data_IF_048151100594
#
_entry.id   IF_048151100594
#
_cell.length_a   1.000
_cell.length_b   1.000
_cell.length_c   1.000
_cell.angle_alpha   90.00
_cell.angle_beta   90.00
_cell.angle_gamma   90.00
#
_symmetry.space_group_name_H-M   'P 1'
#
loop_
_entity.id
_entity.type
_entity.pdbx_description
1 polymer ?
#
# COMPACT_ATOMS: atom_id res chain seq x y z
N UNK A 1 31.74 29.72 73.61
CA UNK A 1 31.57 28.61 72.81
C UNK A 1 32.41 29.13 71.33
N UNK A 2 33.60 27.90 71.71
CA UNK A 2 34.66 28.01 70.57
C UNK A 2 34.63 27.36 68.89
N UNK A 3 34.10 28.00 68.12
CA UNK A 3 33.76 27.47 67.22
C UNK A 3 35.05 27.17 66.56
N UNK A 4 35.26 26.06 66.27
CA UNK A 4 36.57 25.19 65.66
C UNK A 4 36.62 25.31 64.27
N UNK A 5 37.87 26.35 63.37
CA UNK A 5 37.64 26.75 62.54
C UNK A 5 38.75 25.61 61.99
N UNK A 6 38.32 25.71 60.43
CA UNK A 6 38.59 24.65 59.25
C UNK A 6 39.97 24.68 59.23
N UNK A 7 41.09 23.24 59.33
CA UNK A 7 42.17 23.79 58.78
C UNK A 7 41.90 23.81 57.33
N UNK A 8 43.34 24.58 56.78
CA UNK A 8 43.20 25.23 55.31
C UNK A 8 43.57 23.61 54.56
N UNK A 9 43.77 21.94 55.19
CA UNK A 9 44.20 20.71 54.68
C UNK A 9 43.00 20.56 54.30
N UNK A 10 41.88 20.47 54.87
CA UNK A 10 40.20 20.06 55.53
C UNK A 10 39.61 20.33 54.20
N UNK A 11 39.71 21.96 54.12
CA UNK A 11 39.12 22.76 53.15
C UNK A 11 39.51 22.25 51.81
N UNK A 12 40.56 21.31 51.39
CA UNK A 12 41.37 21.08 50.07
C UNK A 12 40.92 19.69 50.16
N UNK A 13 40.96 19.01 50.97
CA UNK A 13 40.43 17.79 50.57
C UNK A 13 38.83 17.85 50.32
N UNK A 14 38.31 18.82 51.28
CA UNK A 14 36.14 18.81 50.49
C UNK A 14 36.13 19.46 48.83
N UNK A 15 36.89 20.10 48.86
CA UNK A 15 36.76 20.98 47.27
C UNK A 15 37.30 19.53 46.65
N UNK A 16 38.10 18.87 46.52
CA UNK A 16 39.12 17.47 45.63
C UNK A 16 38.23 16.71 45.26
N UNK A 17 37.39 16.14 46.41
CA UNK A 17 36.52 15.11 46.79
C UNK A 17 35.16 15.88 46.18
N UNK A 18 34.71 16.36 46.56
CA UNK A 18 33.23 17.38 45.55
C UNK A 18 33.52 17.43 44.01
N UNK A 19 34.85 17.75 43.89
CA UNK A 19 35.23 17.64 42.28
C UNK A 19 35.21 16.57 41.58
N UNK A 20 35.69 15.36 42.19
CA UNK A 20 35.68 14.20 41.77
C UNK A 20 34.35 13.35 41.88
N UNK A 21 33.65 13.85 42.57
CA UNK A 21 32.04 13.13 42.69
C UNK A 21 31.25 14.31 42.12
N UNK A 22 30.90 15.52 41.65
CA UNK A 22 30.67 16.26 40.61
C UNK A 22 30.93 16.01 39.18
N UNK A 23 32.43 15.13 39.33
CA UNK A 23 32.67 14.70 37.65
C UNK A 23 32.19 13.87 37.24
N UNK A 24 32.06 12.46 38.12
CA UNK A 24 31.60 11.32 37.83
C UNK A 24 30.29 11.25 37.75
N UNK A 25 29.27 12.29 38.86
CA UNK A 25 27.94 12.43 38.87
C UNK A 25 27.22 13.05 37.42
N UNK A 26 28.20 14.12 36.80
CA UNK A 26 28.03 14.59 35.54
C UNK A 26 28.09 13.22 34.44
N UNK A 27 29.03 12.97 34.47
CA UNK A 27 29.39 11.55 33.72
C UNK A 27 28.20 10.62 33.77
N UNK A 28 27.84 10.19 34.88
CA UNK A 28 26.82 8.67 34.93
C UNK A 28 25.51 9.91 34.66
N UNK A 29 25.05 10.81 34.47
CA UNK A 29 23.70 11.75 34.37
C UNK A 29 24.05 11.45 32.87
N UNK A 30 24.83 12.05 32.17
CA UNK A 30 25.24 12.16 30.52
C UNK A 30 24.78 10.79 29.88
N UNK A 31 25.55 9.62 30.38
CA UNK A 31 25.30 8.55 29.85
C UNK A 31 24.02 7.96 30.08
N UNK A 32 23.38 8.02 31.18
CA UNK A 32 21.79 7.60 32.06
C UNK A 32 21.01 8.54 30.68
N UNK A 33 20.95 9.73 30.48
CA UNK A 33 20.37 10.17 29.38
C UNK A 33 21.02 9.78 27.95
N UNK A 34 21.76 9.53 27.43
CA UNK A 34 22.07 9.31 25.81
C UNK A 34 21.05 7.64 26.08
N UNK A 35 21.95 7.22 27.23
CA UNK A 35 21.21 5.64 26.67
C UNK A 35 19.66 5.23 26.89
N UNK A 36 18.98 6.71 27.48
CA UNK A 36 17.55 6.63 27.44
C UNK A 36 17.00 7.16 26.33
N UNK A 37 17.79 8.11 25.92
CA UNK A 37 16.99 9.21 24.49
C UNK A 37 17.17 7.91 23.71
N UNK A 38 18.73 7.39 23.22
CA UNK A 38 18.72 6.28 22.35
C UNK A 38 17.55 4.71 22.48
N UNK A 39 16.97 4.47 23.84
CA UNK A 39 16.00 3.29 23.55
C UNK A 39 15.33 3.57 23.16
N UNK A 40 14.40 5.07 23.36
CA UNK A 40 13.16 6.01 23.12
C UNK A 40 12.87 5.80 21.22
N UNK A 41 13.88 6.39 21.11
CA UNK A 41 14.04 6.83 19.46
C UNK A 41 13.98 5.36 18.86
N UNK A 42 15.40 4.19 19.46
CA UNK A 42 14.72 3.45 18.70
C UNK A 42 13.66 2.10 18.84
N UNK A 43 13.26 2.35 19.92
CA UNK A 43 11.56 1.51 20.12
C UNK A 43 10.65 2.66 19.36
N UNK A 44 11.19 3.78 19.21
CA UNK A 44 9.72 4.44 18.30
C UNK A 44 9.60 4.29 17.02
N UNK A 45 11.63 4.10 16.16
CA UNK A 45 11.65 4.07 15.05
C UNK A 45 11.24 2.30 14.53
N UNK A 46 11.43 1.11 15.66
CA UNK A 46 10.73 0.24 15.65
C UNK A 46 9.45 0.29 15.07
N UNK A 47 8.96 0.41 15.74
CA UNK A 47 7.77 1.03 16.36
C UNK A 47 6.74 1.28 15.01
N UNK A 48 7.25 2.34 14.89
CA UNK A 48 6.53 2.97 13.02
C UNK A 48 6.93 2.45 11.83
N UNK A 49 8.23 2.06 11.68
CA UNK A 49 8.86 1.17 10.58
C UNK A 49 8.14 -0.45 10.62
N UNK A 50 7.81 -1.19 11.64
CA UNK A 50 6.54 -1.91 11.40
C UNK A 50 5.55 -1.87 11.02
N UNK A 51 4.57 -1.09 11.36
CA UNK A 51 3.13 0.18 10.99
C UNK A 51 3.71 0.05 9.60
N UNK A 52 4.62 0.71 9.29
CA UNK A 52 4.79 0.80 7.68
C UNK A 52 5.18 -0.17 7.09
N UNK A 53 5.51 -1.23 7.19
CA UNK A 53 5.80 -2.35 6.56
C UNK A 53 4.23 -3.16 6.84
N UNK A 54 3.55 -3.27 7.72
CA UNK A 54 2.73 -4.05 7.88
C UNK A 54 1.24 -3.44 7.45
N UNK A 55 0.92 -1.74 6.67
CA UNK A 55 0.20 -1.01 5.98
C UNK A 55 0.50 -1.22 4.84
N UNK A 56 1.52 -1.59 4.49
CA UNK A 56 1.71 -1.86 3.22
C UNK A 56 1.77 -3.79 2.85
N UNK A 57 2.24 -4.32 3.66
CA UNK A 57 2.06 -5.75 3.45
C UNK A 57 0.44 -6.65 3.40
N UNK A 58 -0.24 -5.77 3.78
CA UNK A 58 -1.62 -6.22 4.22
C UNK A 58 -2.84 -5.52 3.23
N UNK A 59 -1.82 -4.57 2.30
CA UNK A 59 -2.86 -4.28 1.46
C UNK A 59 -2.08 -4.91 -0.14
N UNK A 60 -1.24 -5.13 -0.22
CA UNK A 60 -0.43 -6.18 -1.02
C UNK A 60 -0.53 -7.51 -0.96
N UNK A 61 -1.11 -8.23 0.03
CA UNK A 61 -1.70 -9.31 0.11
C UNK A 61 -2.95 -9.32 -0.47
N UNK A 62 -3.43 -8.55 -0.76
CA UNK A 62 -4.84 -9.00 -1.71
C UNK A 62 -5.08 -8.15 -3.15
N UNK A 63 -3.28 -8.14 -3.64
CA UNK A 63 -3.19 -7.61 -4.86
C UNK A 63 -3.45 -8.24 -6.22
N UNK A 64 -3.82 -8.01 -6.63
CA UNK A 64 -3.92 -8.83 -8.69
C UNK A 64 -2.30 -9.21 -8.64
N UNK A 65 -1.40 -10.35 -8.67
CA UNK A 65 -0.35 -11.10 -8.55
C UNK A 65 0.04 -10.46 -9.65
N UNK A 66 -0.47 -10.62 -11.12
CA UNK A 66 0.15 -10.34 -12.39
C UNK A 66 0.39 -8.83 -12.44
N UNK A 67 -0.10 -7.85 -11.31
CA UNK A 67 -0.28 -6.21 -11.83
C UNK A 67 0.98 -5.67 -11.13
N UNK A 68 1.53 -6.21 -10.42
CA UNK A 68 2.29 -5.75 -9.84
C UNK A 68 3.84 -5.11 -10.57
N UNK A 69 4.24 -3.56 -10.53
CA UNK A 69 5.54 -3.07 -10.94
C UNK A 69 5.99 -2.05 -10.16
N UNK A 70 7.08 -2.27 -10.91
CA UNK A 70 8.49 -1.33 -10.25
C UNK A 70 8.62 -0.18 -10.86
N UNK A 71 8.51 0.70 -10.66
CA UNK A 71 8.97 2.28 -11.82
C UNK A 71 10.30 2.61 -11.09
N UNK A 72 10.85 2.80 -11.97
CA UNK A 72 12.32 3.56 -11.93
C UNK A 72 11.84 5.42 -12.13
N UNK A 73 11.43 5.76 -13.01
CA UNK A 73 10.06 6.59 -13.39
C UNK A 73 9.30 6.87 -13.45
N UNK A 74 8.17 8.40 -13.64
CA UNK A 74 7.10 8.49 -14.28
C UNK A 74 6.20 7.11 -15.31
N UNK A 75 7.38 7.52 -16.12
CA UNK A 75 7.05 6.58 -17.10
C UNK A 75 7.85 5.19 -17.60
N UNK A 76 8.91 4.71 -16.72
CA UNK A 76 9.86 3.94 -16.85
C UNK A 76 9.57 2.86 -15.81
N UNK A 77 8.88 1.55 -16.42
CA UNK A 77 8.02 0.61 -15.35
C UNK A 77 8.40 -0.75 -15.92
N UNK A 78 8.53 -1.41 -15.33
CA UNK A 78 8.56 -3.21 -15.31
C UNK A 78 7.78 -3.80 -13.82
N UNK A 79 7.22 -5.12 -14.81
CA UNK A 79 6.78 -6.14 -13.72
C UNK A 79 7.90 -6.45 -12.75
N UNK A 80 7.45 -6.43 -11.71
CA UNK A 80 7.94 -6.72 -9.91
C UNK A 80 9.44 -7.76 -10.75
N UNK A 81 8.80 -9.17 -11.18
CA UNK A 81 8.94 -10.32 -11.31
C UNK A 81 10.53 -10.65 -12.15
N UNK A 82 10.70 -9.47 -12.99
CA UNK A 82 11.45 -9.47 -14.16
C UNK A 82 12.20 -7.95 -14.51
N UNK A 83 11.98 -7.46 -12.96
CA UNK A 83 12.27 -5.74 -13.29
C UNK A 83 13.83 -6.00 -12.81
N UNK A 84 14.72 -5.11 -13.57
CA UNK A 84 16.29 -4.94 -13.60
C UNK A 84 16.93 -4.16 -13.08
N UNK A 85 16.04 -3.14 -12.18
CA UNK A 85 15.92 -1.65 -11.93
C UNK A 85 16.71 -1.67 -10.61
N UNK A 86 16.91 -2.91 -10.07
CA UNK A 86 17.19 -3.37 -8.18
C UNK A 86 16.86 -2.20 -7.63
N UNK A 87 17.85 -1.12 -6.97
CA UNK A 87 17.83 -0.31 -6.00
C UNK A 87 17.85 0.90 -6.60
N UNK A 88 17.35 0.79 -8.29
CA UNK A 88 16.84 2.28 -8.92
C UNK A 88 15.65 2.44 -8.78
N UNK A 89 14.28 1.22 -8.19
CA UNK A 89 13.12 1.15 -8.87
C UNK A 89 12.79 2.07 -6.72
N UNK A 90 11.96 2.93 -7.08
CA UNK A 90 11.28 3.99 -5.78
C UNK A 90 10.46 3.75 -5.45
N UNK A 91 9.65 3.64 -6.42
CA UNK A 91 7.81 3.18 -6.88
C UNK A 91 7.61 1.82 -6.65
N UNK A 92 6.63 0.99 -6.03
CA UNK A 92 5.63 0.27 -5.97
C UNK A 92 4.70 0.34 -6.50
N UNK A 93 4.21 0.13 -7.31
CA UNK A 93 2.32 -0.25 -7.28
C UNK A 93 1.76 -1.47 -7.88
N UNK A 94 0.36 -1.98 -7.85
CA UNK A 94 -0.10 -2.72 -7.51
C UNK A 94 -2.11 -2.37 -7.65
N UNK A 95 -2.24 -2.93 -8.60
CA UNK A 95 -4.36 -3.47 -8.20
C UNK A 95 -3.78 -4.13 -7.51
N UNK A 96 -5.19 -3.50 -6.08
CA UNK A 96 -5.72 -4.48 -5.32
C UNK A 96 -7.31 -4.95 -5.69
N UNK A 97 -7.32 -5.93 -5.23
CA UNK A 97 -8.52 -6.91 -5.25
C UNK A 97 -9.62 -6.06 -4.16
N UNK A 98 -10.70 -5.81 -4.50
CA UNK A 98 -11.68 -5.53 -3.60
C UNK A 98 -11.85 -6.95 -2.41
N UNK A 99 -11.24 -6.73 -1.73
CA UNK A 99 -11.08 -7.50 -0.10
C UNK A 99 -12.29 -7.31 0.46
N UNK A 100 -12.70 -6.06 0.93
CA UNK A 100 -13.90 -5.18 2.16
C UNK A 100 -15.30 -5.42 1.36
N UNK A 101 -15.15 -5.20 -0.26
CA UNK A 101 -16.46 -5.86 -0.65
C UNK A 101 -16.94 -7.60 -0.25
N UNK A 102 -15.85 -8.27 -0.85
CA UNK A 102 -15.68 -9.53 -0.89
C UNK A 102 -16.18 -10.35 0.77
N UNK A 103 -15.74 -9.71 1.96
CA UNK A 103 -15.68 -9.98 3.33
C UNK A 103 -17.09 -9.85 3.37
N UNK A 104 -18.06 -9.16 2.57
CA UNK A 104 -19.29 -8.25 3.60
C UNK A 104 -19.58 -7.61 4.49
N UNK A 105 -19.67 -6.89 4.45
CA UNK A 105 -20.26 -6.07 6.58
C UNK A 105 -21.59 -5.83 6.45
N UNK A 106 -22.33 -6.07 5.47
CA UNK A 106 -23.72 -6.02 5.71
C UNK A 106 -24.61 -6.65 5.59
N UNK A 107 -25.15 -7.17 6.50
CA UNK A 107 -26.46 -8.22 6.55
C UNK A 107 -27.39 -8.48 5.65
N UNK A 108 -27.47 -8.92 4.63
CA UNK A 108 -28.61 -8.71 3.53
C UNK A 108 -30.06 -9.02 4.38
N UNK A 109 -31.10 -8.57 3.87
CA UNK A 109 -32.54 -8.81 3.83
C UNK A 109 -33.07 -10.24 4.72
N UNK A 110 -32.00 -11.47 4.84
CA UNK A 110 -32.31 -12.56 5.52
C UNK A 110 -31.31 -12.57 6.34
N UNK A 111 -30.63 -11.75 7.37
CA UNK A 111 -29.56 -11.57 8.70
C UNK A 111 -28.25 -12.20 7.98
N UNK A 112 -28.32 -12.82 6.97
CA UNK A 112 -27.02 -13.18 7.02
C UNK A 112 -25.65 -12.46 6.31
N UNK A 113 -24.35 -12.31 6.65
CA UNK A 113 -23.18 -11.82 5.78
C UNK A 113 -22.87 -11.94 5.16
N UNK A 114 -23.13 -11.76 3.31
CA UNK A 114 -22.48 -12.19 2.35
C UNK A 114 -21.73 -11.25 1.77
N UNK A 115 -21.25 -11.64 1.13
CA UNK A 115 -20.35 -10.68 -0.10
C UNK A 115 -21.25 -10.13 -0.78
N UNK A 116 -20.52 -8.80 -1.28
CA UNK A 116 -21.36 -7.46 -1.96
C UNK A 116 -20.93 -8.74 -3.34
N UNK A 117 -20.17 -9.23 -3.93
CA UNK A 117 -19.57 -9.47 -5.11
C UNK A 117 -19.17 -10.97 -4.74
N UNK A 118 -19.71 -12.14 -5.93
CA UNK A 118 -19.51 -13.26 -6.08
C UNK A 118 -18.19 -13.60 -6.51
N UNK A 119 -17.65 -12.81 -6.97
CA UNK A 119 -16.47 -13.48 -7.92
C UNK A 119 -16.63 -15.24 -9.01
N UNK A 120 -18.34 -14.78 -9.38
CA UNK A 120 -18.28 -15.99 -10.55
C UNK A 120 -19.15 -15.00 -11.20
N UNK A 121 -19.14 -15.69 -12.72
CA UNK A 121 -20.45 -14.93 -13.41
C UNK A 121 -20.72 -16.43 -14.07
N UNK A 122 -22.09 -16.56 -13.95
CA UNK A 122 -22.66 -17.37 -15.12
C UNK A 122 -22.82 -17.71 -16.48
N UNK A 123 -21.92 -18.04 -16.54
CA UNK A 123 -21.52 -18.23 -18.54
C UNK A 123 -22.82 -18.69 -19.19
N UNK A 124 -23.60 -19.80 -18.29
CA UNK A 124 -25.03 -20.23 -19.20
C UNK A 124 -26.17 -19.72 -18.38
N UNK A 125 -25.88 -18.48 -17.90
CA UNK A 125 -27.44 -17.81 -17.74
C UNK A 125 -27.56 -17.48 -18.86
N UNK A 126 -29.26 -17.43 -19.40
CA UNK A 126 -29.41 -16.86 -20.72
C UNK A 126 -28.98 -15.42 -21.20
N UNK A 127 -29.01 -14.29 -19.99
CA UNK A 127 -28.75 -13.03 -19.86
C UNK A 127 -27.16 -12.78 -20.02
N UNK A 128 -26.64 -13.44 -19.66
CA UNK A 128 -24.97 -13.59 -19.97
C UNK A 128 -24.79 -13.21 -21.37
N UNK A 129 -23.80 -12.68 -22.11
CA UNK A 129 -24.19 -12.31 -23.51
C UNK A 129 -22.78 -11.32 -23.61
N UNK A 130 -22.37 -11.17 -24.96
CA UNK A 130 -21.55 -10.36 -25.32
C UNK A 130 -21.49 -8.94 -24.64
N UNK A 131 -22.66 -8.20 -24.49
CA UNK A 131 -22.90 -7.08 -23.98
C UNK A 131 -23.17 -7.09 -22.20
N UNK A 132 -23.12 -7.93 -21.57
CA UNK A 132 -23.86 -8.11 -20.55
C UNK A 132 -23.23 -9.94 -19.50
N UNK A 133 -22.67 -9.81 -18.68
CA UNK A 133 -22.37 -10.32 -17.71
C UNK A 133 -23.07 -10.76 -16.39
N UNK A 134 -23.74 -11.45 -16.35
CA UNK A 134 -24.26 -12.11 -15.16
C UNK A 134 -23.47 -12.53 -14.17
N UNK A 135 -23.50 -12.10 -12.95
CA UNK A 135 -22.82 -12.44 -11.65
C UNK A 135 -23.56 -13.01 -10.50
N UNK A 136 -23.85 -13.97 -10.41
CA UNK A 136 -25.10 -14.12 -9.10
C UNK A 136 -24.79 -14.12 -7.87
N UNK A 137 -25.55 -13.20 -6.68
CA UNK A 137 -25.27 -13.44 -5.82
C UNK A 137 -24.26 -11.79 -5.53
N UNK A 138 -24.36 -11.46 -6.27
CA UNK A 138 -23.71 -9.86 -6.62
C UNK A 138 -24.77 -8.79 -6.24
N UNK A 139 -24.06 -8.01 -5.30
CA UNK A 139 -24.77 -6.54 -5.09
C UNK A 139 -24.33 -5.43 -5.79
N UNK A 140 -24.72 -5.15 -6.73
CA UNK A 140 -23.55 -3.60 -7.74
C UNK A 140 -24.51 -1.92 -6.67
N UNK A 141 -25.59 -2.14 -6.14
CA UNK A 141 -25.90 -0.95 -5.25
C UNK A 141 -25.49 -1.40 -4.19
N UNK A 142 -25.21 -2.41 -3.17
CA UNK A 142 -24.82 -2.22 -1.91
C UNK A 142 -23.16 -1.70 -2.04
N UNK A 143 -21.92 -2.45 -3.15
CA UNK A 143 -20.94 -2.64 -3.72
C UNK A 143 -20.85 -1.00 -3.74
N UNK A 144 -21.50 -0.35 -5.10
CA UNK A 144 -21.06 1.06 -5.07
C UNK A 144 -21.15 1.94 -4.13
N UNK A 145 -22.25 1.71 -3.09
CA UNK A 145 -22.38 1.92 -1.92
C UNK A 145 -20.91 1.88 -1.14
N UNK A 146 -20.42 0.80 -0.65
CA UNK A 146 -19.26 0.82 0.07
C UNK A 146 -17.89 1.53 -0.66
N UNK A 147 -17.72 1.60 -2.22
CA UNK A 147 -16.84 2.09 -2.52
C UNK A 147 -17.29 3.40 -2.00
N UNK A 148 -18.46 4.06 -2.75
CA UNK A 148 -18.26 5.60 -2.17
C UNK A 148 -17.55 6.16 -0.52
N UNK A 149 -18.08 4.98 -0.14
CA UNK A 149 -17.43 5.13 1.78
C UNK A 149 -16.28 5.11 1.82
N UNK A 150 -15.74 4.00 1.43
CA UNK A 150 -14.05 3.94 0.96
C UNK A 150 -13.20 4.97 0.35
N UNK A 151 -13.65 5.31 -0.51
CA UNK A 151 -13.08 6.20 -1.30
C UNK A 151 -13.33 7.88 -0.93
N UNK A 152 -13.83 7.80 0.48
CA UNK A 152 -13.64 9.13 0.87
C UNK A 152 -14.86 10.21 0.58
N UNK A 153 -15.79 9.45 -0.44
CA UNK A 153 -16.83 10.58 -1.46
C UNK A 153 -15.81 11.38 -2.34
N UNK A 154 -14.73 10.77 -2.73
CA UNK A 154 -14.02 11.15 -3.78
C UNK A 154 -14.71 11.36 -5.35
N UNK A 155 -15.57 10.33 -5.48
CA UNK A 155 -16.41 10.53 -6.51
C UNK A 155 -16.33 9.14 -7.28
N UNK A 156 -15.51 8.01 -6.58
CA UNK A 156 -15.10 6.72 -7.39
C UNK A 156 -16.35 5.59 -6.87
N UNK A 157 -16.94 4.94 -8.13
CA UNK A 157 -18.41 4.26 -8.01
C UNK A 157 -17.75 3.01 -8.37
N UNK A 158 -18.94 2.29 -8.29
CA UNK A 158 -18.96 0.63 -9.03
C UNK A 158 -18.47 1.02 -11.03
N UNK A 159 -18.78 1.69 -11.68
CA UNK A 159 -18.34 2.22 -12.58
C UNK A 159 -17.04 2.80 -12.90
N UNK A 160 -16.32 2.70 -11.70
CA UNK A 160 -14.74 2.49 -11.92
C UNK A 160 -14.31 1.58 -11.67
N UNK A 161 -14.73 0.43 -11.17
CA UNK A 161 -14.07 -0.89 -11.31
C UNK A 161 -13.83 -1.37 -12.70
N UNK A 162 -13.04 -2.48 -12.24
CA UNK A 162 -12.78 -3.56 -13.29
C UNK A 162 -12.64 -4.91 -12.77
N UNK A 163 -12.97 -5.68 -13.80
CA UNK A 163 -13.17 -7.00 -13.28
C UNK A 163 -11.84 -7.39 -13.90
N UNK A 164 -10.67 -8.59 -13.03
CA UNK A 164 -9.65 -9.13 -13.70
C UNK A 164 -10.39 -11.07 -14.18
N UNK A 165 -10.28 -11.44 -14.89
CA UNK A 165 -9.99 -13.22 -14.77
C UNK A 165 -9.04 -14.17 -14.48
N UNK A 166 -9.75 -14.50 -13.91
CA UNK A 166 -8.27 -15.66 -12.97
C UNK A 166 -8.12 -16.19 -14.33
N UNK A 167 -6.70 -16.50 -14.43
CA UNK A 167 -6.61 -17.52 -15.52
C UNK A 167 -6.30 -17.02 -17.54
N UNK A 168 -6.71 -16.02 -17.31
CA UNK A 168 -6.56 -14.83 -18.47
C UNK A 168 -4.73 -14.66 -18.67
N UNK A 169 -4.45 -14.52 -19.77
CA UNK A 169 -3.15 -14.28 -20.08
C UNK A 169 -3.01 -12.67 -19.72
N UNK A 170 -2.03 -11.88 -19.13
CA UNK A 170 -1.30 -10.78 -18.66
C UNK A 170 -0.24 -10.40 -19.10
N UNK A 171 -0.96 -9.38 -19.73
CA UNK A 171 0.74 -8.02 -20.55
C UNK A 171 0.43 -7.27 -19.63
N UNK A 172 1.84 -7.11 -18.59
CA UNK A 172 1.30 -6.08 -17.75
C UNK A 172 1.92 -4.66 -18.28
N UNK A 173 2.48 -4.36 -19.71
CA UNK A 173 2.78 -3.01 -20.56
C UNK A 173 1.60 -2.55 -20.73
N UNK A 174 0.39 -3.34 -21.18
CA UNK A 174 -0.55 -2.93 -22.30
C UNK A 174 -1.97 -3.23 -21.48
N UNK A 175 -1.70 -4.45 -20.39
CA UNK A 175 -3.50 -5.05 -19.81
C UNK A 175 -3.96 -4.59 -18.78
N UNK A 176 -3.22 -3.70 -18.30
CA UNK A 176 -3.86 -2.80 -16.90
C UNK A 176 -4.12 -1.48 -17.72
N UNK A 177 -3.54 -0.65 -17.86
CA UNK A 177 -3.72 0.94 -17.91
C UNK A 177 -2.43 1.29 -17.42
N UNK A 178 -1.43 1.44 -17.16
CA UNK A 178 -0.48 1.51 -16.40
C UNK A 178 0.35 2.55 -17.55
N UNK A 179 0.87 3.55 -16.84
CA UNK A 179 1.47 5.11 -17.46
C UNK A 179 0.35 6.10 -17.94
N UNK A 180 -1.75 5.94 -17.55
CA UNK A 180 -1.79 7.01 -17.79
C UNK A 180 -2.73 7.16 -18.73
N UNK A 181 -2.43 5.57 -19.94
CA UNK A 181 -3.28 5.52 -20.90
C UNK A 181 -4.87 4.70 -20.28
N UNK A 182 -6.16 5.37 -20.39
CA UNK A 182 -7.24 4.51 -20.47
C UNK A 182 -7.27 3.45 -21.73
N UNK A 183 -7.86 2.05 -20.80
CA UNK A 183 -7.91 1.41 -22.00
C UNK A 183 -8.85 1.62 -22.90
N UNK A 184 -8.81 1.10 -24.27
CA UNK A 184 -9.35 1.13 -25.07
C UNK A 184 -10.68 0.14 -25.81
N UNK A 185 -10.05 -1.12 -25.53
CA UNK A 185 -10.62 -2.37 -25.89
C UNK A 185 -10.47 -3.49 -24.79
N UNK A 186 -11.44 -4.15 -24.89
CA UNK A 186 -11.34 -5.52 -23.71
C UNK A 186 -10.53 -7.15 -24.25
N UNK A 187 -10.45 -6.78 -25.96
CA UNK A 187 -10.12 -8.11 -26.09
C UNK A 187 -7.86 -8.32 -25.92
N UNK A 188 -7.11 -7.06 -26.00
CA UNK A 188 -5.82 -6.82 -25.34
C UNK A 188 -6.01 -6.80 -24.10
N UNK A 189 -6.44 -5.88 -23.59
CA UNK A 189 -6.70 -5.78 -22.05
C UNK A 189 -7.17 -6.88 -21.33
N UNK A 190 -6.53 -6.79 -19.97
CA UNK A 190 -6.08 -8.23 -18.59
C UNK A 190 -7.19 -7.48 -18.00
N UNK A 191 -6.92 -5.58 -17.33
CA UNK A 191 -8.16 -5.37 -16.62
C UNK A 191 -9.46 -4.98 -17.31
N UNK A 192 -10.68 -5.22 -17.33
CA UNK A 192 -11.77 -5.04 -17.53
C UNK A 192 -12.57 -4.35 -17.62
N UNK A 193 -12.55 -2.97 -17.60
CA UNK A 193 -13.66 -1.63 -16.54
C UNK A 193 -14.97 -2.26 -17.11
N UNK A 194 -15.72 -1.85 -16.06
CA UNK A 194 -17.38 -2.28 -16.20
C UNK A 194 -18.11 -0.88 -15.35
N UNK A 195 -19.19 -1.12 -15.88
CA UNK A 195 -20.28 -0.44 -15.55
C UNK A 195 -21.38 -1.53 -14.92
N UNK A 196 -22.53 -0.99 -14.02
CA UNK A 196 -23.50 -1.20 -13.72
C UNK A 196 -24.57 -1.38 -14.78
N UNK A 197 -25.12 -2.75 -15.30
CA UNK A 197 -25.52 -3.68 -16.23
C UNK A 197 -27.29 -2.99 -16.18
N UNK A 198 -27.82 -2.37 -15.18
CA UNK A 198 -28.94 -1.72 -15.13
C UNK A 198 -29.80 -2.99 -13.91
N UNK A 199 -29.15 -4.10 -13.96
CA UNK A 199 -29.58 -5.03 -12.80
C UNK A 199 -28.73 -5.49 -11.78
N UNK A 200 -28.86 -5.85 -10.68
CA UNK A 200 -28.05 -5.35 -9.31
C UNK A 200 -27.21 -6.73 -9.44
N UNK A 201 -27.20 -7.16 -10.28
CA UNK A 201 -25.80 -8.67 -10.34
C UNK A 201 -25.76 -8.48 -11.62
N UNK A 202 -25.60 -7.89 -12.90
CA UNK A 202 -25.38 -7.45 -13.99
C UNK A 202 -24.39 -6.26 -14.24
N UNK A 203 -23.20 -6.81 -15.10
CA UNK A 203 -22.13 -5.99 -15.39
C UNK A 203 -22.27 -5.60 -16.90
N UNK A 204 -21.80 -4.66 -17.58
CA UNK A 204 -22.03 -4.34 -18.55
C UNK A 204 -20.20 -3.47 -19.14
N UNK A 205 -19.87 -3.60 -20.12
CA UNK A 205 -18.70 -2.84 -20.68
C UNK A 205 -18.95 -1.43 -20.09
N UNK A 206 -17.76 -0.67 -19.47
CA UNK A 206 -16.98 0.45 -18.88
C UNK A 206 -16.51 1.09 -20.10
N UNK A 207 -16.11 0.74 -21.26
CA UNK A 207 -15.68 1.08 -22.67
C UNK A 207 -16.66 1.66 -23.42
N UNK A 208 -16.42 2.91 -23.64
CA UNK A 208 -17.17 3.30 -24.85
C UNK A 208 -17.23 2.72 -26.02
N UNK A 209 -18.47 2.15 -26.73
CA UNK A 209 -19.00 1.47 -27.85
C UNK A 209 -18.23 0.31 -27.87
N UNK A 210 -17.59 -0.51 -26.97
CA UNK A 210 -16.71 -1.82 -26.91
C UNK A 210 -17.88 -2.72 -25.77
N UNK A 211 -17.57 -3.78 -26.11
CA UNK A 211 -18.25 -4.87 -25.36
C UNK A 211 -17.60 -6.30 -25.35
N UNK A 212 -17.55 -6.94 -24.57
CA UNK A 212 -17.25 -8.24 -24.43
C UNK A 212 -17.05 -9.52 -25.52
N UNK A 213 -17.45 -8.90 -26.94
CA UNK A 213 -17.31 -10.05 -27.79
C UNK A 213 -15.93 -10.24 -28.12
N UNK A 214 -15.61 -11.49 -28.49
CA UNK A 214 -13.96 -11.61 -29.02
C UNK A 214 -13.51 -11.84 -27.55
N UNK A 215 -13.60 -11.20 -26.82
CA UNK A 215 -13.18 -11.77 -25.09
C UNK A 215 -13.35 -12.84 -24.55
N UNK A 216 -11.71 -13.52 -23.93
CA UNK A 216 -11.74 -14.58 -23.18
C UNK A 216 -12.32 -14.49 -21.93
N UNK A 217 -14.02 -14.86 -22.16
CA UNK A 217 -14.61 -14.58 -20.26
C UNK A 217 -14.45 -15.93 -20.18
N UNK A 218 -13.68 -15.48 -19.00
CA UNK A 218 -13.63 -16.65 -17.74
C UNK A 218 -14.91 -16.58 -16.32
N UNK A 219 -14.99 -17.39 -16.01
CA UNK A 219 -15.64 -17.94 -14.61
C UNK A 219 -15.74 -17.38 -13.34
N UNK A 220 -14.57 -17.31 -13.33
CA UNK A 220 -13.74 -16.79 -11.95
C UNK A 220 -13.16 -15.35 -12.09
N UNK A 221 -13.91 -14.07 -11.81
CA UNK A 221 -12.75 -13.10 -11.50
C UNK A 221 -12.58 -12.24 -9.84
N UNK A 222 -11.85 -11.97 -10.09
CA UNK A 222 -11.56 -10.80 -8.75
C UNK A 222 -11.97 -8.90 -9.54
N UNK A 223 -12.57 -8.72 -8.68
CA UNK A 223 -13.49 -7.21 -8.91
C UNK A 223 -11.47 -6.61 -7.68
N UNK A 224 -11.42 -5.21 -8.84
CA UNK A 224 -10.48 -4.40 -8.58
C UNK A 224 -11.44 -2.87 -8.69
N UNK A 225 -11.37 -1.91 -7.66
CA UNK A 225 -11.83 -0.66 -7.81
C UNK A 225 -10.93 0.49 -7.55
N UNK A 226 -9.54 -0.09 -7.06
CA UNK A 226 -8.17 1.17 -6.96
C UNK A 226 -7.36 -0.06 -7.16
N UNK A 227 -5.90 1.06 -7.40
CA UNK A 227 -4.11 0.84 -7.15
C UNK A 227 -4.02 1.57 -6.45
N UNK A 228 -2.31 0.99 -5.93
CA UNK A 228 -1.78 1.54 -4.59
C UNK A 228 -0.76 1.21 -5.64
N UNK A 229 -0.14 2.57 -4.94
CA UNK A 229 1.47 3.28 -5.03
C UNK A 229 2.39 3.09 -3.71
N UNK A 230 3.52 2.95 -3.94
CA UNK A 230 4.25 3.39 -2.59
C UNK A 230 5.55 3.73 -3.36
N UNK A 231 5.47 5.01 -3.05
CA UNK A 231 6.85 6.15 -3.15
C UNK A 231 7.75 6.36 -2.23
N UNK A 232 8.63 6.30 -2.41
CA UNK A 232 10.00 6.57 -1.36
C UNK A 232 10.39 7.81 -2.42
N UNK A 233 10.63 9.08 -1.64
CA UNK A 233 11.17 10.20 -2.62
C UNK A 233 12.39 10.47 -1.52
N UNK A 234 13.55 10.19 -2.42
CA UNK A 234 14.82 10.29 -1.07
C UNK A 234 14.84 12.29 -0.64
N UNK A 235 14.27 13.30 -1.28
CA UNK A 235 14.42 14.60 -1.20
C UNK A 235 13.29 15.03 -0.30
N UNK A 236 12.57 14.50 0.40
CA UNK A 236 11.92 15.06 1.68
C UNK A 236 11.88 13.92 2.50
N UNK A 237 12.75 12.27 2.59
CA UNK A 237 12.98 11.32 3.06
C UNK A 237 11.48 10.48 3.35
N UNK A 238 10.49 11.01 2.75
CA UNK A 238 8.93 10.51 3.15
C UNK A 238 8.43 9.14 2.44
N UNK A 239 7.87 7.93 2.79
CA UNK A 239 7.50 6.60 2.15
C UNK A 239 5.82 7.28 2.12
N UNK A 240 5.05 7.19 1.17
CA UNK A 240 3.71 7.52 0.59
C UNK A 240 3.24 6.47 0.30
N UNK A 241 2.52 6.34 0.62
CA UNK A 241 1.10 5.73 0.22
C UNK A 241 -0.31 6.48 -0.74
N UNK A 242 0.04 6.07 -2.03
CA UNK A 242 -1.08 6.26 -2.76
C UNK A 242 -2.42 5.34 -2.92
N UNK A 243 -3.72 5.93 -3.19
CA UNK A 243 -4.73 4.96 -3.52
C UNK A 243 -5.95 5.28 -4.13
N UNK A 244 -7.08 5.27 -4.12
CA UNK A 244 -8.23 6.08 -5.07
C UNK A 244 -7.73 6.11 -6.27
N UNK A 245 -7.46 5.29 -7.42
CA UNK A 245 -6.87 5.74 -8.21
C UNK A 245 -7.24 4.47 -9.48
N UNK A 246 -7.81 4.55 -10.92
CA UNK A 246 -8.10 3.87 -11.88
C UNK A 246 -7.26 3.74 -13.19
N UNK A 247 -5.85 2.99 -12.70
CA UNK A 247 -4.95 3.20 -13.92
C UNK A 247 -5.68 2.23 -15.61
N UNK A 248 -6.88 1.77 -15.34
CA UNK A 248 -7.95 1.33 -16.37
C UNK A 248 -8.80 2.43 -17.02
N UNK A 249 -8.93 3.34 -16.30
CA UNK A 249 -9.38 4.84 -17.26
C UNK A 249 -8.32 5.65 -17.51
N UNK A 250 -7.04 5.74 -16.99
CA UNK A 250 -6.12 6.43 -17.47
C UNK A 250 -5.50 7.37 -16.34
N UNK A 251 -5.87 7.04 -15.23
CA UNK A 251 -5.18 7.57 -13.59
C UNK A 251 -3.71 7.31 -13.37
N UNK A 252 -3.07 7.85 -12.83
CA UNK A 252 -1.89 8.03 -12.64
C UNK A 252 -1.55 8.44 -11.06
N UNK A 253 -0.65 7.06 -10.07
CA UNK A 253 -0.47 7.89 -8.98
C UNK A 253 0.02 8.62 -8.44
N UNK A 254 0.93 10.04 -9.77
CA UNK A 254 1.07 11.17 -9.85
C UNK A 254 0.76 11.62 -9.86
N UNK A 255 -1.42 11.53 -10.45
CA UNK A 255 -2.27 12.76 -11.00
C UNK A 255 -2.53 13.64 -9.50
N UNK A 256 -2.81 15.00 -9.91
CA UNK A 256 -2.73 15.84 -8.55
C UNK A 256 -4.39 15.54 -7.35
N UNK A 257 -5.40 14.51 -8.28
CA UNK A 257 -6.13 14.37 -7.48
C UNK A 257 -5.79 12.81 -6.86
N UNK A 258 -5.15 12.32 -7.25
CA UNK A 258 -4.57 10.96 -6.65
C UNK A 258 -4.46 11.13 -4.65
N UNK A 259 -5.20 10.22 -4.26
CA UNK A 259 -5.07 10.20 -2.96
C UNK A 259 -3.95 9.89 -1.84
N UNK A 260 -3.47 9.98 -1.08
CA UNK A 260 -2.01 9.62 -0.57
C UNK A 260 -1.86 10.22 1.14
N UNK A 261 -1.53 9.25 1.54
CA UNK A 261 -1.12 9.39 3.20
C UNK A 261 0.22 9.07 3.06
N UNK A 262 1.23 10.09 3.81
CA UNK A 262 2.65 9.68 4.52
C UNK A 262 2.54 8.90 5.58
N UNK A 263 3.06 7.66 5.24
CA UNK A 263 2.86 5.98 6.28
C UNK A 263 4.14 5.90 7.50
N UNK A 264 5.72 6.54 6.34
CA UNK A 264 6.63 6.68 7.20
C UNK A 264 7.55 8.41 6.66
N UNK A 265 7.60 8.57 7.72
CA UNK A 265 9.15 9.57 7.70
C UNK A 265 10.35 9.23 7.62
N UNK A 266 11.48 9.93 7.09
CA UNK A 266 12.49 9.60 7.54
C UNK A 266 13.50 8.43 7.32
N UNK A 267 12.40 8.17 5.35
CA UNK A 267 13.14 6.58 5.25
C UNK A 267 14.38 6.59 4.49
N UNK A 268 15.55 5.83 4.83
CA UNK A 268 16.22 6.07 4.04
C UNK A 268 16.47 4.97 2.52
N UNK A 269 15.65 4.24 2.85
CA UNK A 269 16.01 3.47 1.71
C UNK A 269 14.37 2.47 1.90
N UNK A 270 13.65 2.49 0.58
CA UNK A 270 12.28 1.50 0.28
C UNK A 270 12.94 0.58 -0.57
N UNK A 271 13.06 -0.59 -0.45
CA UNK A 271 13.42 -1.89 -0.88
C UNK A 271 12.08 -2.75 -1.32
N UNK A 272 12.40 -4.02 -2.15
CA UNK A 272 11.24 -4.36 -2.83
C UNK A 272 11.79 -5.29 -3.71
N UNK A 273 11.64 -6.84 -3.96
CA UNK A 273 11.74 -7.86 -4.91
C UNK A 273 10.69 -8.79 -4.96
N UNK A 274 10.31 -9.31 -6.21
CA UNK A 274 9.48 -10.86 -5.98
C UNK A 274 10.45 -11.77 -6.54
N UNK A 275 10.10 -12.73 -6.27
CA UNK A 275 10.87 -14.07 -6.72
C UNK A 275 9.37 -15.02 -6.61
N UNK A 276 9.00 -15.54 -7.64
CA UNK A 276 7.76 -16.09 -7.75
C UNK A 276 6.71 -15.35 -7.86
N UNK A 277 5.76 -15.51 -7.01
CA UNK A 277 4.60 -14.80 -6.78
C UNK A 277 4.83 -14.54 -4.86
N UNK A 278 5.69 -13.93 -4.09
CA UNK A 278 6.51 -14.34 -3.39
C UNK A 278 7.47 -12.43 -3.63
N UNK A 279 6.34 -11.44 -2.72
CA UNK A 279 6.93 -10.39 -2.43
C UNK A 279 7.60 -9.86 -1.45
N UNK A 280 9.09 -9.52 -1.47
CA UNK A 280 9.64 -8.99 0.18
C UNK A 280 9.31 -7.70 -0.01
N UNK A 281 9.49 -6.78 0.90
CA UNK A 281 9.45 -5.47 0.57
C UNK A 281 10.44 -5.31 2.51
N UNK A 282 11.37 -4.42 2.29
CA UNK A 282 12.05 -3.81 2.78
C UNK A 282 12.12 -2.19 3.36
N UNK A 283 11.94 -1.66 4.38
CA UNK A 283 12.27 0.07 4.67
C UNK A 283 13.40 -0.06 5.90
N UNK A 284 13.96 1.16 5.83
CA UNK A 284 15.21 0.92 6.76
C UNK A 284 14.96 3.07 6.89
N UNK A 285 15.55 3.01 8.20
CA UNK A 285 15.21 4.48 8.51
C UNK A 285 16.62 4.82 9.61
N UNK A 286 17.00 6.19 9.47
CA UNK A 286 18.54 6.36 9.75
C UNK A 286 17.80 7.39 10.66
N UNK A 287 18.11 7.60 11.36
CA UNK A 287 18.80 8.58 12.73
C UNK A 287 19.51 9.43 13.05
N UNK A 288 19.51 10.68 12.41
CA UNK A 288 20.79 11.93 12.97
C UNK A 288 21.28 11.60 14.65
N UNK A 289 20.86 11.48 15.28
CA UNK A 289 20.99 11.25 16.79
C UNK A 289 22.12 10.32 17.27
N UNK A 290 22.09 9.65 16.47
CA UNK A 290 22.73 8.06 16.68
C UNK A 290 23.26 8.21 15.34
N UNK A 291 24.84 8.25 15.08
CA UNK A 291 25.71 8.72 14.03
C UNK A 291 25.41 6.79 13.61
N UNK A 292 25.82 6.48 12.71
CA UNK A 292 25.55 4.84 11.75
C UNK A 292 24.99 4.31 12.12
N UNK A 293 23.80 4.15 13.12
CA UNK A 293 22.48 3.12 13.35
C UNK A 293 21.50 3.46 11.81
N UNK A 294 21.60 2.77 11.05
CA UNK A 294 20.38 2.53 10.17
C UNK A 294 19.49 0.48 10.76
N UNK A 295 18.32 1.68 10.90
CA UNK A 295 17.30 0.39 11.29
C UNK A 295 16.37 0.17 10.13
N UNK A 296 16.23 -1.09 9.84
CA UNK A 296 15.77 -2.17 8.78
C UNK A 296 14.66 -2.93 9.63
N UNK A 297 13.25 -2.99 9.15
CA UNK A 297 12.25 -4.05 8.62
C UNK A 297 12.08 -4.46 7.26
N UNK A 298 11.78 -5.80 7.25
CA UNK A 298 11.01 -6.50 6.23
C UNK A 298 10.36 -7.21 6.73
N UNK A 299 9.37 -7.83 5.84
CA UNK A 299 8.18 -8.09 5.27
C UNK A 299 7.85 -9.10 4.01
N UNK A 300 7.87 -10.50 3.88
CA UNK A 300 7.42 -11.18 3.28
C UNK A 300 5.82 -11.39 3.07
N UNK A 301 5.33 -11.27 1.70
CA UNK A 301 3.93 -11.17 1.63
C UNK A 301 4.00 -12.27 0.24
N UNK A 302 2.55 -13.21 0.27
CA UNK A 302 2.45 -13.99 -0.39
C UNK A 302 0.94 -13.93 -2.16
#
# INVERSE_FOLDING_TARGET
>A
MRRGAFTLLELIFVIVIMGILAKYGVELLSQAYKSFIFSSINNRLQSQTAAAVETIGSRLQYRIKDSVIARKSATDFEALAYSPYEENATILEWVGTDIEGFRGNTPNAGGNFLPHWSGIIDLKDPNTNATNLVSPGTDTGALNTLIGVLSHGSGTTINDAALYFVGSDSDIKTGYGWDGVALTDHNTSVMHPINNGGSVNEFVSGITGDDFRDVNVYEYYQLAWTAYAVVHTPDDGNLTLYYDYQPWQGDKYSDANTKKAVIMENVDTFRFKAVGSIVKIQVCVNSELVEDYSLCKEKTIF
#
